data_IF_997668929285
#
_entry.id   IF_997668929285
#
_cell.length_a   1.000
_cell.length_b   1.000
_cell.length_c   1.000
_cell.angle_alpha   90.00
_cell.angle_beta   90.00
_cell.angle_gamma   90.00
#
_symmetry.space_group_name_H-M   'P 1'
#
loop_
_entity.id
_entity.type
_entity.pdbx_description
1 polymer ?
#
# COMPACT_ATOMS: atom_id res chain seq x y z
N UNK A 1 0.17 22.38 17.72
CA UNK A 1 0.47 21.69 16.96
C UNK A 1 0.95 20.61 17.34
N UNK A 2 0.73 19.20 16.71
CA UNK A 2 1.77 17.71 16.94
C UNK A 2 2.30 17.39 15.66
N UNK A 3 3.11 16.58 15.10
CA UNK A 3 3.81 15.91 14.30
C UNK A 3 3.75 14.68 14.65
N UNK A 4 2.77 13.25 14.42
CA UNK A 4 3.02 12.36 14.75
C UNK A 4 3.54 11.64 13.36
N UNK A 5 4.73 10.77 13.26
CA UNK A 5 5.43 9.88 12.37
C UNK A 5 5.27 8.55 12.65
N UNK A 6 4.58 7.17 11.56
CA UNK A 6 4.73 5.98 11.73
C UNK A 6 5.53 5.17 10.95
N UNK A 7 6.02 4.86 11.12
CA UNK A 7 7.16 3.67 10.31
C UNK A 7 6.25 2.68 9.86
N UNK A 8 6.84 2.19 8.88
CA UNK A 8 6.24 0.83 8.55
C UNK A 8 5.97 -0.18 9.56
N UNK A 9 6.99 -0.41 10.20
CA UNK A 9 7.39 -1.78 11.47
C UNK A 9 5.70 -1.04 12.16
N UNK A 10 5.06 0.02 12.28
CA UNK A 10 3.67 0.86 13.47
C UNK A 10 2.97 0.29 12.93
N UNK A 11 2.96 0.36 11.51
CA UNK A 11 1.79 0.43 10.64
C UNK A 11 1.70 -0.82 9.44
N UNK A 12 2.84 -2.01 10.46
CA UNK A 12 2.43 -3.44 9.20
C UNK A 12 1.77 -4.36 10.36
N UNK A 13 0.97 -4.39 10.96
CA UNK A 13 -0.33 -5.02 11.14
C UNK A 13 -1.33 -4.82 11.79
N UNK A 14 -2.67 -4.51 11.48
CA UNK A 14 -4.10 -4.78 11.99
C UNK A 14 -4.24 -3.63 13.11
N UNK A 15 -3.51 -4.70 14.34
CA UNK A 15 -3.58 -4.39 16.04
C UNK A 15 -2.58 -2.76 16.10
N UNK A 16 -1.36 -2.54 15.53
CA UNK A 16 -0.76 -2.01 15.46
C UNK A 16 -1.41 -0.34 15.18
N UNK A 17 -2.13 -0.62 14.06
CA UNK A 17 -2.86 0.44 13.43
C UNK A 17 -4.08 0.98 13.94
N UNK A 18 -4.61 -0.20 14.55
CA UNK A 18 -5.40 0.06 15.88
C UNK A 18 -5.22 0.95 16.63
N UNK A 19 -4.00 0.56 17.88
CA UNK A 19 -3.16 1.52 18.29
C UNK A 19 -2.69 3.15 18.32
N UNK A 20 -2.77 3.00 16.82
CA UNK A 20 -2.04 4.18 16.07
C UNK A 20 -3.66 5.44 15.83
N UNK A 21 -4.63 4.69 15.42
CA UNK A 21 -5.83 5.29 15.53
C UNK A 21 -5.83 5.91 17.13
N UNK A 22 -5.99 4.95 17.93
CA UNK A 22 -6.50 5.23 19.25
C UNK A 22 -5.65 6.44 20.05
N UNK A 23 -3.96 6.72 19.73
CA UNK A 23 -3.14 7.71 19.94
C UNK A 23 -3.75 8.94 19.14
N UNK A 24 -4.24 8.82 18.00
CA UNK A 24 -4.05 9.84 17.03
C UNK A 24 -5.40 10.77 17.41
N UNK A 25 -6.65 9.55 18.06
CA UNK A 25 -7.87 10.28 18.11
C UNK A 25 -7.84 10.81 19.56
N UNK A 26 -6.94 10.24 20.50
CA UNK A 26 -7.42 10.73 22.32
C UNK A 26 -6.91 12.08 22.32
N UNK A 27 -5.72 12.61 21.16
CA UNK A 27 -5.48 14.12 21.32
C UNK A 27 -6.24 14.81 20.34
N UNK A 28 -6.81 16.17 21.29
CA UNK A 28 -7.96 16.72 20.91
C UNK A 28 -7.01 17.98 20.72
N UNK A 29 -5.87 18.64 20.23
CA UNK A 29 -4.66 19.71 19.52
C UNK A 29 -5.18 18.63 18.28
N UNK A 30 -5.23 19.81 17.42
CA UNK A 30 -4.65 19.32 15.54
C UNK A 30 -3.62 18.46 15.34
N UNK A 31 -3.61 17.55 14.89
CA UNK A 31 -2.35 16.58 14.76
C UNK A 31 -2.39 16.72 13.03
N UNK A 32 -1.15 16.68 12.30
CA UNK A 32 -0.57 16.01 11.67
C UNK A 32 -0.17 14.53 11.83
N UNK A 33 -0.31 13.72 11.06
CA UNK A 33 -0.03 12.49 10.71
C UNK A 33 0.95 12.14 9.54
N UNK A 34 1.90 11.70 10.02
CA UNK A 34 2.87 11.32 8.70
C UNK A 34 2.79 9.41 8.54
N UNK A 35 2.55 9.02 7.68
CA UNK A 35 2.18 7.37 7.61
C UNK A 35 3.29 6.76 7.13
N UNK A 36 3.79 5.66 7.01
CA UNK A 36 4.58 5.19 5.90
C UNK A 36 3.82 4.19 5.67
N UNK A 37 3.71 3.50 3.80
CA UNK A 37 3.19 2.68 3.50
C UNK A 37 3.85 1.40 4.53
N UNK A 38 2.78 0.24 4.08
CA UNK A 38 2.36 -1.05 4.98
C UNK A 38 4.06 -1.88 5.01
N UNK A 39 4.50 -2.45 5.80
CA UNK A 39 5.60 -3.29 5.69
C UNK A 39 6.04 -3.90 4.52
N UNK A 40 6.92 -3.78 3.88
CA UNK A 40 7.41 -4.63 2.77
C UNK A 40 6.85 -4.51 1.78
N UNK A 41 5.82 -2.97 1.44
CA UNK A 41 5.42 -2.84 0.38
C UNK A 41 6.33 -2.40 -0.77
N UNK A 42 7.70 -1.64 -0.02
CA UNK A 42 8.18 -0.69 -1.20
C UNK A 42 9.34 -1.66 -1.91
N UNK A 43 9.64 -2.55 -1.04
CA UNK A 43 10.75 -3.89 -1.39
C UNK A 43 10.04 -4.74 -2.85
N UNK A 44 8.56 -5.02 -2.58
CA UNK A 44 7.49 -5.30 -3.32
C UNK A 44 7.13 -4.94 -4.49
N UNK A 45 7.39 -3.40 -4.56
CA UNK A 45 6.97 -2.67 -5.84
C UNK A 45 8.37 -2.65 -6.77
N UNK A 46 9.58 -2.45 -5.67
CA UNK A 46 11.01 -2.78 -6.35
C UNK A 46 11.16 -3.92 -7.18
N UNK A 47 10.82 -5.00 -6.38
CA UNK A 47 10.61 -6.12 -6.81
C UNK A 47 9.77 -6.43 -8.46
N UNK A 48 8.74 -5.97 -8.32
CA UNK A 48 7.91 -5.98 -9.44
C UNK A 48 8.51 -4.83 -10.88
N UNK A 49 9.15 -3.68 -10.28
CA UNK A 49 9.71 -2.95 -11.35
C UNK A 49 11.13 -3.37 -11.98
N UNK A 50 11.48 -4.35 -11.01
CA UNK A 50 12.40 -4.89 -11.77
C UNK A 50 12.54 -5.94 -12.58
N UNK A 51 11.33 -6.57 -12.51
CA UNK A 51 11.15 -7.65 -12.79
C UNK A 51 10.15 -7.59 -14.33
N UNK A 52 9.52 -6.07 -14.51
CA UNK A 52 9.07 -5.62 -15.96
C UNK A 52 10.54 -4.65 -16.82
N UNK A 53 11.09 -4.16 -15.82
CA UNK A 53 12.43 -4.13 -16.42
C UNK A 53 13.28 -4.88 -17.59
N UNK A 54 12.81 -6.32 -16.91
CA UNK A 54 13.70 -7.52 -17.56
C UNK A 54 12.50 -8.32 -18.42
N UNK A 55 11.64 -7.89 -18.60
CA UNK A 55 10.42 -8.12 -19.69
C UNK A 55 10.31 -9.47 -18.82
N UNK A 56 10.06 -9.61 -17.74
CA UNK A 56 9.52 -11.05 -17.16
C UNK A 56 8.13 -10.65 -16.63
N UNK A 57 7.09 -10.41 -17.24
CA UNK A 57 5.99 -10.08 -16.81
C UNK A 57 4.95 -11.54 -16.32
N UNK A 58 5.53 -12.36 -16.15
CA UNK A 58 4.65 -13.29 -15.35
C UNK A 58 5.36 -13.09 -13.70
N UNK A 59 6.25 -13.19 -13.89
CA UNK A 59 6.73 -13.10 -12.82
C UNK A 59 6.39 -11.73 -12.05
N UNK A 60 6.19 -10.48 -12.74
CA UNK A 60 5.80 -9.35 -12.14
C UNK A 60 4.14 -9.70 -12.09
N UNK A 61 3.35 -10.21 -12.60
CA UNK A 61 1.79 -10.24 -12.41
C UNK A 61 2.04 -11.52 -11.03
N UNK A 62 2.86 -12.04 -10.74
CA UNK A 62 2.67 -12.87 -9.61
C UNK A 62 2.95 -12.30 -8.68
N UNK A 63 3.92 -11.49 -8.31
CA UNK A 63 4.11 -10.02 -7.31
C UNK A 63 3.09 -9.30 -6.88
N UNK A 64 2.41 -8.73 -7.97
CA UNK A 64 1.43 -8.30 -8.22
C UNK A 64 0.25 -8.70 -7.80
N UNK A 65 0.03 -9.96 -7.83
CA UNK A 65 -1.00 -10.69 -7.19
C UNK A 65 -0.52 -11.20 -5.74
N UNK A 66 0.68 -11.21 -5.14
CA UNK A 66 1.25 -11.66 -3.95
C UNK A 66 1.03 -10.26 -3.05
N UNK A 67 0.96 -9.27 -3.53
CA UNK A 67 0.90 -8.14 -2.72
C UNK A 67 -0.34 -7.51 -2.56
N UNK A 68 -1.51 -7.88 -3.37
CA UNK A 68 -2.72 -7.45 -3.40
C UNK A 68 -3.35 -8.11 -2.58
N UNK A 69 -2.88 -9.41 -2.76
CA UNK A 69 -3.71 -10.56 -1.72
C UNK A 69 -3.67 -9.93 0.22
N UNK A 70 -2.18 -9.59 0.34
CA UNK A 70 -1.81 -9.26 0.99
C UNK A 70 -2.86 -7.51 1.91
N UNK A 71 -2.77 -6.68 1.04
CA UNK A 71 -3.72 -5.71 1.30
C UNK A 71 -4.63 -5.82 1.47
N UNK A 72 -5.91 -7.01 0.79
CA UNK A 72 -7.02 -7.22 0.80
C UNK A 72 -6.98 -7.66 2.29
N UNK A 73 -6.33 -8.53 2.91
CA UNK A 73 -6.26 -9.46 3.88
C UNK A 73 -5.39 -8.57 4.91
N UNK A 74 -4.98 -7.46 4.97
CA UNK A 74 -4.75 -6.79 6.28
C UNK A 74 -5.94 -5.81 5.93
N UNK A 75 -6.65 -5.30 4.87
CA UNK A 75 -8.17 -4.56 4.60
C UNK A 75 -9.15 -5.36 5.55
N UNK A 76 -9.60 -6.91 5.35
CA UNK A 76 -10.26 -7.46 6.20
C UNK A 76 -9.72 -7.74 7.79
N UNK A 77 -8.83 -7.88 7.93
CA UNK A 77 -8.71 -7.82 9.82
C UNK A 77 -8.76 -6.64 10.28
N UNK A 78 -8.14 -5.36 9.47
CA UNK A 78 -8.54 -4.02 10.18
C UNK A 78 -9.94 -3.46 10.26
N UNK A 79 -10.97 -3.56 9.20
CA UNK A 79 -11.93 -2.74 8.67
C UNK A 79 -13.12 -3.58 9.13
N UNK A 80 -13.89 -3.85 9.57
CA UNK A 80 -15.18 -4.50 10.30
C UNK A 80 -16.37 -3.35 10.01
N UNK A 81 -16.18 -2.56 9.58
CA UNK A 81 -17.22 -2.04 9.23
C UNK A 81 -17.42 -2.25 7.55
N UNK A 82 -18.43 -2.69 6.87
CA UNK A 82 -19.10 -3.19 5.79
C UNK A 82 -19.03 -1.90 4.69
N UNK A 83 -19.38 -0.42 4.97
CA UNK A 83 -18.80 0.81 4.42
C UNK A 83 -17.41 1.33 4.12
N UNK A 84 -16.57 1.41 5.41
CA UNK A 84 -15.40 1.58 4.93
C UNK A 84 -14.33 0.57 4.36
N UNK A 85 -14.92 -1.02 5.05
CA UNK A 85 -14.15 -2.08 4.07
C UNK A 85 -14.51 -1.72 2.15
N UNK A 86 -15.52 -1.56 1.98
CA UNK A 86 -16.36 -1.43 0.60
C UNK A 86 -15.36 -0.18 -0.15
N UNK A 87 -15.16 1.16 0.77
CA UNK A 87 -14.29 2.17 0.45
C UNK A 87 -12.98 2.07 0.04
N UNK A 88 -11.94 1.04 1.60
CA UNK A 88 -10.85 1.03 0.97
C UNK A 88 -10.56 0.09 -0.07
N UNK A 89 -10.78 -1.24 -0.49
CA UNK A 89 -11.27 -2.05 -1.38
C UNK A 89 -11.19 -1.36 -2.42
N UNK A 90 -11.95 -0.25 -2.81
CA UNK A 90 -12.68 0.58 -4.22
C UNK A 90 -10.78 1.56 -4.70
N UNK A 91 -10.35 2.29 -2.98
CA UNK A 91 -9.07 2.66 -3.47
C UNK A 91 -7.96 1.81 -3.96
N UNK A 92 -7.68 0.54 -3.18
CA UNK A 92 -6.90 -0.59 -3.66
C UNK A 92 -6.99 -0.89 -5.04
N UNK A 93 -8.08 -0.97 -5.41
CA UNK A 93 -8.35 -1.83 -6.35
C UNK A 93 -8.04 -0.51 -7.89
N UNK A 94 -8.10 0.52 -7.48
CA UNK A 94 -7.17 1.75 -8.56
C UNK A 94 -5.99 1.71 -8.65
N UNK A 95 -5.32 1.25 -7.77
CA UNK A 95 -3.96 1.29 -7.66
C UNK A 95 -3.52 0.03 -8.24
N UNK A 96 -4.06 -1.15 -7.74
CA UNK A 96 -3.57 -2.46 -8.51
C UNK A 96 -4.02 -2.88 -10.06
N UNK A 97 -5.30 -1.93 -10.43
CA UNK A 97 -5.40 -1.58 -11.95
C UNK A 97 -4.09 -1.16 -12.63
N UNK A 98 -3.50 -0.21 -11.64
CA UNK A 98 -2.78 0.95 -12.88
C UNK A 98 -1.27 -0.48 -12.74
N UNK A 99 -1.30 -1.14 -11.66
CA UNK A 99 -0.04 -1.67 -11.28
C UNK A 99 -0.06 -2.91 -13.02
N UNK A 100 -1.52 -3.39 -12.87
CA UNK A 100 -1.50 -4.69 -14.04
C UNK A 100 -1.48 -3.76 -15.18
N UNK A 101 -2.45 -2.84 -15.58
CA UNK A 101 -1.66 -1.86 -16.76
C UNK A 101 -0.36 -2.24 -17.09
N UNK A 102 0.39 -1.49 -16.06
CA UNK A 102 2.14 -1.54 -16.69
C UNK A 102 2.15 -2.14 -17.03
N UNK A 103 2.13 -3.65 -16.94
CA UNK A 103 3.07 -5.10 -17.46
C UNK A 103 2.50 -4.71 -18.72
N UNK A 104 1.38 -3.76 -19.12
CA UNK A 104 1.17 -4.57 -20.84
C UNK A 104 1.83 -3.57 -21.83
N UNK A 105 2.85 -2.55 -21.10
CA UNK A 105 3.63 -1.38 -21.74
C UNK A 105 5.22 -1.18 -21.20
N UNK A 106 5.92 -0.56 -22.64
CA UNK A 106 7.11 -0.24 -22.27
C UNK A 106 7.71 0.30 -20.78
N UNK A 107 8.50 0.07 -20.19
CA UNK A 107 8.79 0.88 -18.74
C UNK A 107 9.91 1.97 -19.01
N UNK A 108 9.52 3.07 -18.15
CA UNK A 108 10.86 4.02 -18.93
C UNK A 108 10.73 4.42 -17.30
N UNK A 109 11.69 5.27 -17.08
CA UNK A 109 11.98 5.93 -16.31
C UNK A 109 10.60 6.46 -15.10
N UNK A 110 9.86 7.19 -15.84
CA UNK A 110 8.84 8.18 -14.99
C UNK A 110 7.88 7.21 -14.62
N UNK A 111 7.37 5.99 -15.53
CA UNK A 111 6.47 5.03 -15.39
C UNK A 111 6.96 4.23 -14.26
N UNK A 112 7.73 3.94 -14.16
CA UNK A 112 8.92 3.54 -12.84
C UNK A 112 8.98 4.05 -11.58
N UNK A 113 9.20 5.14 -11.49
CA UNK A 113 9.08 6.21 -10.20
C UNK A 113 7.64 5.82 -10.31
N UNK A 114 6.37 5.81 -10.98
CA UNK A 114 4.81 5.96 -10.84
C UNK A 114 4.65 4.49 -10.28
N UNK A 115 5.27 3.60 -10.14
CA UNK A 115 4.81 2.19 -10.01
C UNK A 115 5.37 2.61 -8.31
N UNK A 116 6.58 2.93 -8.27
CA UNK A 116 7.13 2.61 -6.38
C UNK A 116 6.32 3.90 -5.75
N UNK A 117 5.78 4.72 -6.65
CA UNK A 117 4.34 5.76 -6.19
C UNK A 117 3.36 5.26 -5.08
N UNK A 118 2.93 3.90 -5.92
CA UNK A 118 1.76 3.09 -5.52
C UNK A 118 1.91 2.75 -3.89
N UNK A 119 2.86 2.67 -3.42
CA UNK A 119 2.90 2.31 -1.70
C UNK A 119 2.93 3.65 -1.13
#
# INVERSE_FOLDING_TARGET
MKVMKFGGTSVGKPERMRQIAELITADKEPVIVVLSALSGTTNALVEISNRLAVSDKQGATEKIAILENYYQNFIHDLLQDVSIHARAKEILNEHFEFLKITQKISLSDALNKDILAQG
#
